data_IF_649831772311
#
_entry.id   IF_649831772311
#
_cell.length_a   1.000
_cell.length_b   1.000
_cell.length_c   1.000
_cell.angle_alpha   90.00
_cell.angle_beta   90.00
_cell.angle_gamma   90.00
#
_symmetry.space_group_name_H-M   'P 1'
#
loop_
_entity.id
_entity.type
_entity.pdbx_description
1 polymer ?
#
# COMPACT_ATOMS: atom_id res chain seq x y z
N UNK A 1 16.89 2.07 14.18
CA UNK A 1 16.33 1.71 13.34
C UNK A 1 15.96 1.35 12.36
N UNK A 2 17.06 1.96 11.40
CA UNK A 2 17.79 2.34 10.11
C UNK A 2 18.89 0.47 9.93
N UNK A 3 19.16 -0.06 11.02
CA UNK A 3 20.22 -1.48 10.92
C UNK A 3 18.62 -2.40 10.94
N UNK A 4 17.57 -2.33 11.22
CA UNK A 4 16.54 -3.63 11.44
C UNK A 4 16.25 -3.39 9.69
N UNK A 5 15.89 -1.82 9.89
CA UNK A 5 15.01 -1.84 8.38
C UNK A 5 15.87 -2.22 7.20
N UNK A 6 17.20 -2.27 7.20
CA UNK A 6 18.17 -2.22 6.15
C UNK A 6 18.22 -3.99 5.68
N UNK A 7 18.26 -5.13 7.41
CA UNK A 7 18.27 -6.07 7.36
C UNK A 7 16.60 -6.48 6.76
N UNK A 8 15.43 -5.89 6.46
CA UNK A 8 13.85 -6.32 6.64
C UNK A 8 13.98 -5.69 5.20
N UNK A 9 14.79 -5.00 4.35
CA UNK A 9 14.74 -4.46 3.06
C UNK A 9 15.69 -5.75 2.04
N UNK A 10 16.75 -6.70 2.99
CA UNK A 10 17.08 -7.11 1.87
C UNK A 10 16.20 -8.49 1.77
N UNK A 11 15.10 -8.92 2.99
CA UNK A 11 14.32 -10.30 2.80
C UNK A 11 12.94 -9.44 1.77
N UNK A 12 13.02 -7.90 2.09
CA UNK A 12 11.49 -7.82 0.91
C UNK A 12 12.27 -7.66 -0.04
N UNK A 13 13.42 -7.47 -0.65
CA UNK A 13 14.00 -7.50 -2.01
C UNK A 13 13.89 -9.10 -2.54
N UNK A 14 14.59 -9.91 -1.75
CA UNK A 14 14.52 -11.48 -1.78
C UNK A 14 12.97 -12.03 -2.59
N UNK A 15 11.99 -11.36 -1.54
CA UNK A 15 10.60 -11.94 -1.79
C UNK A 15 10.20 -11.37 -3.31
N UNK A 16 10.52 -10.29 -3.73
CA UNK A 16 10.08 -9.69 -4.81
C UNK A 16 10.89 -10.00 -5.92
N UNK A 17 12.37 -10.75 -5.89
CA UNK A 17 12.83 -11.59 -6.70
C UNK A 17 11.59 -12.87 -7.54
N UNK A 18 11.19 -13.38 -6.88
CA UNK A 18 9.99 -14.53 -7.08
C UNK A 18 8.81 -13.47 -7.96
N UNK A 19 8.66 -12.29 -8.06
CA UNK A 19 7.91 -11.70 -8.60
C UNK A 19 8.07 -10.83 -9.70
N UNK A 20 10.15 -10.74 -10.09
CA UNK A 20 10.15 -9.84 -11.14
C UNK A 20 9.78 -8.44 -11.02
N UNK A 21 9.81 -8.05 -9.31
CA UNK A 21 9.56 -6.76 -9.17
C UNK A 21 11.33 -6.17 -8.64
N UNK A 22 11.84 -5.12 -9.55
CA UNK A 22 12.57 -4.63 -8.60
C UNK A 22 12.43 -3.04 -8.35
N UNK A 23 12.66 -2.37 -7.09
CA UNK A 23 12.62 -1.20 -6.25
C UNK A 23 13.53 -0.44 -6.52
N UNK A 24 13.25 0.54 -6.89
CA UNK A 24 14.23 1.99 -6.66
C UNK A 24 14.76 2.43 -5.51
N UNK A 25 15.45 3.06 -5.18
CA UNK A 25 15.94 3.33 -3.48
C UNK A 25 14.67 4.07 -3.20
N UNK A 26 14.39 5.03 -4.42
CA UNK A 26 13.00 5.67 -3.45
C UNK A 26 11.96 5.08 -3.12
N UNK A 27 11.27 3.71 -3.97
CA UNK A 27 10.69 3.50 -3.69
C UNK A 27 10.55 2.37 -2.21
N UNK A 28 11.79 1.67 -1.97
CA UNK A 28 12.06 1.22 -0.69
C UNK A 28 12.10 2.45 0.72
N UNK A 29 12.34 3.53 0.08
CA UNK A 29 12.31 4.36 1.54
C UNK A 29 10.69 4.63 1.52
N UNK A 30 9.61 4.88 -0.01
CA UNK A 30 8.36 5.05 0.37
C UNK A 30 8.08 3.68 1.27
N UNK A 31 8.46 2.56 0.89
CA UNK A 31 7.83 1.02 1.74
C UNK A 31 7.90 1.52 3.18
N UNK A 32 9.35 2.12 3.58
CA UNK A 32 10.16 2.30 4.72
C UNK A 32 9.14 3.25 5.59
N UNK A 33 8.89 4.30 4.89
CA UNK A 33 7.98 5.72 5.77
C UNK A 33 6.44 5.39 5.80
N UNK A 34 5.95 4.41 4.92
CA UNK A 34 4.27 3.90 4.71
C UNK A 34 4.17 2.69 5.98
N UNK A 35 5.22 2.20 6.08
CA UNK A 35 5.53 1.45 7.39
C UNK A 35 5.21 1.89 8.33
N UNK A 36 6.33 3.43 8.85
CA UNK A 36 6.39 4.05 9.88
C UNK A 36 5.00 4.45 10.48
N UNK A 37 4.40 5.59 9.42
CA UNK A 37 2.93 5.59 9.47
C UNK A 37 1.72 5.00 9.90
N UNK A 38 2.08 3.97 9.35
CA UNK A 38 0.79 2.39 9.89
C UNK A 38 1.79 2.44 10.88
N UNK A 39 2.45 2.32 11.67
CA UNK A 39 2.71 1.95 12.91
C UNK A 39 2.11 2.80 14.14
N UNK A 40 2.13 4.71 13.40
CA UNK A 40 2.08 5.25 14.06
C UNK A 40 0.29 5.69 14.18
N UNK A 41 -0.07 5.50 13.45
CA UNK A 41 -1.48 5.80 13.09
C UNK A 41 -1.91 4.31 13.68
N UNK A 42 -1.45 3.10 13.43
CA UNK A 42 -2.40 1.61 14.61
C UNK A 42 -2.31 2.20 15.50
N UNK A 43 -1.86 3.01 16.76
CA UNK A 43 -1.74 3.48 17.92
C UNK A 43 -2.88 3.72 18.06
N UNK A 44 -3.69 4.48 18.03
CA UNK A 44 -4.65 4.76 18.03
C UNK A 44 -6.15 4.69 17.25
N UNK A 45 -6.08 4.00 15.88
CA UNK A 45 -7.23 3.51 15.06
C UNK A 45 -7.29 2.15 14.99
N UNK A 46 -6.00 1.47 15.36
CA UNK A 46 -6.52 -0.54 14.67
C UNK A 46 -6.82 -0.46 13.68
N UNK A 47 -5.77 -0.10 12.50
CA UNK A 47 -5.58 -0.22 10.95
C UNK A 47 -5.19 -1.76 10.59
N UNK A 48 -4.62 -2.09 11.81
CA UNK A 48 -4.06 -3.58 11.12
C UNK A 48 -3.61 -4.10 12.47
N UNK A 49 -4.07 -5.80 12.73
CA UNK A 49 -3.78 -6.63 13.57
C UNK A 49 -2.02 -6.79 14.06
N UNK A 50 -1.69 -6.89 12.72
CA UNK A 50 0.10 -6.79 12.40
C UNK A 50 1.04 -5.83 12.42
N UNK A 51 1.75 -5.73 13.18
CA UNK A 51 2.66 -4.62 13.50
C UNK A 51 4.50 -4.72 13.18
N UNK A 52 4.79 -6.05 14.02
CA UNK A 52 5.64 -6.41 13.67
C UNK A 52 6.56 -6.02 11.64
N UNK A 53 7.54 -6.09 11.61
CA UNK A 53 8.31 -5.34 10.57
C UNK A 53 8.29 -6.61 9.79
N UNK A 54 8.75 -7.49 10.06
CA UNK A 54 9.02 -8.80 9.15
C UNK A 54 7.89 -9.51 8.80
N UNK A 55 6.30 -9.18 9.52
CA UNK A 55 5.34 -9.78 9.13
C UNK A 55 4.37 -8.44 8.20
N UNK A 56 4.57 -7.55 8.57
CA UNK A 56 4.09 -6.54 7.81
C UNK A 56 4.37 -6.28 6.10
N UNK A 57 6.38 -6.52 6.46
CA UNK A 57 6.47 -7.26 4.84
C UNK A 57 6.15 -8.18 3.96
N UNK A 58 5.77 -9.59 4.65
CA UNK A 58 5.53 -10.78 4.37
C UNK A 58 4.32 -10.59 3.73
N UNK A 59 3.25 -10.14 4.72
CA UNK A 59 1.79 -10.52 4.90
C UNK A 59 0.95 -9.41 4.29
N UNK A 60 1.55 -8.09 4.21
CA UNK A 60 0.87 -7.11 3.70
C UNK A 60 1.39 -6.60 2.08
N UNK A 61 3.04 -6.33 2.30
CA UNK A 61 3.57 -5.70 1.40
C UNK A 61 3.54 -6.59 0.12
N UNK A 62 4.73 -7.88 0.44
CA UNK A 62 4.71 -8.74 -0.38
C UNK A 62 3.26 -9.39 -1.22
N UNK A 63 2.47 -9.62 -0.21
CA UNK A 63 1.47 -9.99 -0.49
C UNK A 63 0.36 -9.50 -1.24
N UNK A 64 -0.22 -8.07 -1.18
CA UNK A 64 -0.31 -6.94 -2.22
C UNK A 64 0.62 -7.35 -3.53
N UNK A 65 1.96 -7.19 -4.07
CA UNK A 65 2.43 -7.49 -4.80
C UNK A 65 2.24 -8.72 -6.04
N UNK A 66 1.25 -9.61 -5.22
CA UNK A 66 1.60 -10.87 -5.65
C UNK A 66 0.53 -11.03 -6.82
N UNK A 67 -0.64 -9.88 -6.41
CA UNK A 67 -1.23 -9.56 -8.16
C UNK A 67 -0.53 -9.50 -8.84
N UNK A 68 0.64 -9.52 -9.25
CA UNK A 68 1.34 -9.21 -10.71
C UNK A 68 1.25 -10.66 -11.28
N UNK A 69 1.42 -11.10 -10.74
CA UNK A 69 0.73 -13.08 -11.35
C UNK A 69 -0.37 -12.96 -11.92
N UNK A 70 -1.76 -12.30 -11.67
CA UNK A 70 -2.55 -12.54 -12.44
C UNK A 70 -3.07 -11.34 -13.64
N UNK A 71 -2.18 -10.22 -13.16
CA UNK A 71 -2.59 -8.49 -14.39
C UNK A 71 -1.15 -7.96 -13.85
N UNK A 72 -0.81 -7.65 -15.03
CA UNK A 72 0.17 -6.51 -15.36
C UNK A 72 -0.35 -4.90 -14.72
N UNK A 73 -0.15 -4.69 -13.48
CA UNK A 73 -0.60 -3.44 -13.70
C UNK A 73 0.31 -2.28 -13.74
N UNK A 74 0.78 -2.29 -14.33
CA UNK A 74 1.77 -0.83 -15.48
C UNK A 74 0.53 -0.33 -16.33
N UNK A 75 0.13 0.48 -16.40
CA UNK A 75 -0.45 1.75 -17.26
C UNK A 75 -1.64 1.36 -16.96
N UNK A 76 -2.63 0.25 -15.71
CA UNK A 76 -3.84 0.44 -15.77
C UNK A 76 -4.77 1.05 -14.68
N UNK A 77 -6.05 1.20 -14.71
CA UNK A 77 -6.46 2.15 -13.24
C UNK A 77 -7.17 0.81 -12.84
N UNK A 78 -6.94 1.29 -11.62
CA UNK A 78 -7.36 0.10 -10.48
C UNK A 78 -8.27 0.76 -9.41
N UNK A 79 -9.08 0.22 -8.99
CA UNK A 79 -10.18 0.81 -7.69
C UNK A 79 -9.49 -0.66 -6.62
N UNK A 80 -9.46 -0.22 -5.53
CA UNK A 80 -9.03 -1.07 -3.85
C UNK A 80 -10.35 -0.76 -3.36
N UNK A 81 -11.21 -1.52 -3.41
CA UNK A 81 -12.63 -1.59 -2.43
C UNK A 81 -12.37 -2.26 -1.08
N UNK A 82 -12.35 -1.70 -0.55
CA UNK A 82 -12.79 -1.75 1.07
C UNK A 82 -10.93 -1.66 1.34
N UNK A 83 -10.13 -0.97 0.79
CA UNK A 83 -8.77 -0.56 1.16
C UNK A 83 -8.04 -0.85 2.21
N UNK A 84 -8.85 -0.41 3.50
CA UNK A 84 -8.45 -0.65 4.45
C UNK A 84 -6.87 0.17 5.06
N UNK A 85 -6.17 -0.30 5.12
CA UNK A 85 -4.91 0.69 5.43
C UNK A 85 -4.14 0.69 4.33
N UNK A 86 -4.98 0.49 2.84
CA UNK A 86 -4.36 1.01 1.74
C UNK A 86 -3.61 -0.32 0.75
N UNK A 87 -4.01 -1.67 1.44
CA UNK A 87 -4.14 -2.70 0.97
C UNK A 87 -4.94 -3.43 -0.10
N UNK A 88 -4.31 -3.92 -0.81
CA UNK A 88 -2.85 -3.75 -2.15
C UNK A 88 -2.71 -2.82 -2.43
N UNK A 89 -3.81 -1.69 -2.95
CA UNK A 89 -3.45 -0.20 -3.32
C UNK A 89 -2.47 0.69 -3.46
N UNK A 90 -1.73 0.83 -1.99
CA UNK A 90 -0.72 1.80 -2.12
C UNK A 90 -0.02 0.93 -2.30
N UNK A 91 0.93 -0.51 -1.90
CA UNK A 91 2.06 -0.95 -2.64
C UNK A 91 2.18 -1.23 -3.69
N UNK A 92 0.93 -1.57 -4.18
CA UNK A 92 0.54 -1.19 -5.66
C UNK A 92 1.15 -0.04 -6.34
N UNK A 93 1.07 0.87 -6.01
CA UNK A 93 1.26 2.09 -6.48
C UNK A 93 2.59 2.48 -6.41
N UNK A 94 3.19 2.18 -5.10
CA UNK A 94 4.85 2.55 -4.87
C UNK A 94 5.42 1.42 -5.87
N UNK A 95 5.29 0.42 -6.22
CA UNK A 95 5.64 -0.48 -7.38
C UNK A 95 5.93 0.19 -8.62
N UNK A 96 4.80 0.34 -8.82
CA UNK A 96 3.96 0.50 -9.99
C UNK A 96 3.50 2.06 -10.35
N UNK A 97 4.47 3.19 -10.27
CA UNK A 97 4.28 4.26 -10.33
C UNK A 97 2.96 5.16 -11.50
N UNK A 98 2.92 4.32 -12.68
CA UNK A 98 2.34 4.58 -13.54
C UNK A 98 0.60 4.25 -13.42
N UNK A 99 0.62 3.90 -12.45
CA UNK A 99 -1.16 2.84 -12.47
C UNK A 99 -2.02 3.97 -11.47
N UNK A 100 -2.69 4.12 -12.09
CA UNK A 100 -4.07 5.24 -11.67
C UNK A 100 -4.78 4.05 -10.41
N UNK A 101 -4.83 5.12 -9.43
CA UNK A 101 -5.43 4.00 -8.14
C UNK A 101 -6.20 4.81 -7.49
N UNK A 102 -7.74 4.47 -7.29
CA UNK A 102 -8.58 4.56 -6.33
C UNK A 102 -8.79 3.80 -5.28
N UNK A 103 -8.99 4.31 -4.16
CA UNK A 103 -9.06 3.71 -3.00
C UNK A 103 -10.33 3.66 -2.16
N UNK A 104 -10.94 3.22 -2.42
CA UNK A 104 -12.05 3.11 -1.69
C UNK A 104 -12.31 2.44 0.02
N UNK A 105 -13.00 2.99 0.58
CA UNK A 105 -13.23 2.81 2.08
C UNK A 105 -14.17 3.38 2.92
N UNK A 106 -15.46 2.69 3.46
CA UNK A 106 -16.51 3.38 4.44
C UNK A 106 -15.98 4.11 5.72
N UNK A 107 -14.96 4.34 5.72
CA UNK A 107 -14.16 5.02 7.43
C UNK A 107 -13.87 5.85 7.13
N UNK A 108 -14.55 7.09 7.24
CA UNK A 108 -13.37 8.34 7.35
C UNK A 108 -11.81 8.84 7.75
N UNK A 109 -11.95 8.00 9.29
CA UNK A 109 -11.02 8.07 10.13
C UNK A 109 -9.56 7.05 8.40
N UNK A 110 -10.12 5.90 7.88
CA UNK A 110 -9.12 5.20 7.17
C UNK A 110 -8.52 6.35 5.89
N UNK A 111 -10.16 6.92 5.20
CA UNK A 111 -9.47 7.87 4.08
C UNK A 111 -8.56 9.38 4.84
N UNK A 112 -8.54 9.17 6.12
CA UNK A 112 -7.54 10.29 6.49
C UNK A 112 -6.19 9.73 6.45
N UNK A 113 -6.27 8.77 7.15
CA UNK A 113 -4.79 8.06 6.75
C UNK A 113 -4.22 7.96 5.45
N UNK A 114 -5.28 7.43 4.71
CA UNK A 114 -4.00 7.33 3.42
C UNK A 114 -4.06 8.06 2.50
N UNK A 115 -5.02 9.54 3.13
CA UNK A 115 -4.79 10.81 2.33
C UNK A 115 -3.34 10.98 3.13
N UNK A 116 -2.99 10.96 4.32
CA UNK A 116 -1.75 11.75 4.76
C UNK A 116 -0.49 10.64 4.24
N UNK A 117 -0.78 9.07 4.02
CA UNK A 117 0.24 8.16 3.28
C UNK A 117 0.35 8.97 1.66
N UNK A 118 -0.11 9.23 0.98
CA UNK A 118 -0.55 9.96 -0.71
C UNK A 118 0.56 11.15 -0.41
N UNK A 119 0.16 11.82 0.34
CA UNK A 119 0.78 13.41 0.79
C UNK A 119 2.11 12.77 1.03
N UNK A 120 2.37 12.37 2.14
CA UNK A 120 3.87 11.92 2.97
C UNK A 120 4.65 11.49 1.76
N UNK A 121 4.33 10.55 0.99
CA UNK A 121 4.97 9.40 -0.25
C UNK A 121 5.12 10.43 -1.67
N UNK A 122 4.62 11.76 -1.27
CA UNK A 122 3.90 12.05 -2.46
C UNK A 122 3.48 11.00 -3.94
N UNK A 123 2.95 10.55 -3.83
CA UNK A 123 2.17 9.63 -4.73
C UNK A 123 1.42 10.50 -5.85
N UNK A 124 1.66 10.06 -7.22
CA UNK A 124 0.59 10.69 -7.96
C UNK A 124 -0.28 10.13 -8.55
N UNK A 125 -1.31 10.64 -8.91
CA UNK A 125 -2.22 9.80 -10.03
C UNK A 125 -3.23 8.54 -8.74
N UNK A 126 -3.45 9.27 -8.03
CA UNK A 126 -4.12 8.16 -6.42
C UNK A 126 -4.72 9.15 -5.73
N UNK A 127 -6.19 8.62 -5.68
CA UNK A 127 -7.21 9.53 -5.21
C UNK A 127 -7.90 7.85 -4.19
N UNK A 128 -8.27 8.97 -2.53
CA UNK A 128 -9.01 8.12 -2.15
C UNK A 128 -10.60 8.72 -2.15
N UNK A 129 -11.48 7.93 -1.75
CA UNK A 129 -12.90 7.88 -2.23
C UNK A 129 -13.97 7.59 -0.73
N UNK A 130 -14.35 8.49 -0.08
CA UNK A 130 -14.92 8.04 1.49
C UNK A 130 -16.61 7.36 0.74
N UNK A 131 -16.57 6.08 1.59
CA UNK A 131 -18.05 5.65 0.89
C UNK A 131 -18.29 4.21 1.13
N UNK A 132 -19.56 3.35 0.64
CA UNK A 132 -19.87 2.21 0.37
C UNK A 132 -19.47 1.63 -1.17
N UNK A 133 -19.39 0.38 -0.78
CA UNK A 133 -19.21 -0.42 -2.58
C UNK A 133 -20.47 -0.09 -3.21
N UNK A 134 -21.72 -0.61 -2.04
CA UNK A 134 -23.22 -0.42 -2.66
C UNK A 134 -23.76 0.92 -3.02
N UNK A 135 -23.15 1.95 -2.78
CA UNK A 135 -23.56 3.17 -3.26
C UNK A 135 -22.60 3.79 -4.07
N UNK A 136 -21.62 3.13 -4.65
CA UNK A 136 -20.51 3.43 -5.78
C UNK A 136 -21.13 2.42 -7.13
N UNK A 137 -21.65 1.15 -6.75
CA UNK A 137 -22.28 0.23 -7.74
C UNK A 137 -23.74 0.76 -8.39
N UNK A 138 -24.39 1.67 -7.86
CA UNK A 138 -25.79 2.07 -8.47
C UNK A 138 -25.69 2.93 -9.68
N UNK A 139 -24.88 3.16 -10.51
CA UNK A 139 -25.25 4.12 -11.39
C UNK A 139 -23.66 3.98 -12.43
N UNK A 140 -23.20 2.46 -13.36
CA UNK A 140 -22.71 1.92 -14.07
C UNK A 140 -22.42 3.13 -15.08
#
# INVERSE_FOLDING_TARGET
>A
MESKFQLAIAKFEHGLKSLDIELSDNQKQQFVQYYELLIEWNKVMNLTAITDLEDVIQKHFIDSLTIVKAICPKNKTIIDVGTGAGFPGIPIKIAFPETKIVLLDSLNKRINFLNEVIHRLNLKEIRTIHGRAEDYGKNP
#
